data_IF_929203953354
#
_entry.id   IF_929203953354
#
_cell.length_a   1.000
_cell.length_b   1.000
_cell.length_c   1.000
_cell.angle_alpha   90.00
_cell.angle_beta   90.00
_cell.angle_gamma   90.00
#
_symmetry.space_group_name_H-M   'P 1'
#
loop_
_entity.id
_entity.type
_entity.pdbx_description
1 polymer ?
#
# COMPACT_ATOMS: atom_id res chain seq x y z
N UNK A 1 1.40 12.27 -21.50
CA UNK A 1 1.56 10.96 -21.30
C UNK A 1 1.69 10.41 -20.07
N UNK A 2 0.91 9.63 -19.30
CA UNK A 2 1.42 9.51 -18.06
C UNK A 2 2.21 7.94 -18.14
N UNK A 3 2.35 7.06 -19.11
CA UNK A 3 2.81 6.18 -19.81
C UNK A 3 4.94 5.98 -19.46
N UNK A 4 5.01 4.95 -18.24
CA UNK A 4 6.61 4.50 -18.41
C UNK A 4 6.77 3.46 -18.40
N UNK A 5 8.10 3.05 -19.35
CA UNK A 5 8.82 2.49 -19.84
C UNK A 5 9.79 2.02 -19.13
N UNK A 6 9.67 0.66 -18.07
CA UNK A 6 10.93 0.19 -17.50
C UNK A 6 11.88 -1.16 -18.03
N UNK A 7 12.69 -1.79 -17.47
CA UNK A 7 13.03 -3.14 -17.74
C UNK A 7 12.26 -3.87 -17.61
N UNK A 8 11.52 -3.93 -16.67
CA UNK A 8 10.90 -5.02 -16.05
C UNK A 8 8.95 -4.54 -16.18
N UNK A 9 8.71 -2.89 -16.69
CA UNK A 9 7.17 -2.95 -16.45
C UNK A 9 6.85 -2.14 -17.59
N UNK A 10 5.83 -2.21 -17.97
CA UNK A 10 4.96 -0.99 -18.87
C UNK A 10 3.62 -0.41 -17.71
N UNK A 11 3.94 0.96 -17.39
CA UNK A 11 3.41 1.63 -16.54
C UNK A 11 2.23 2.55 -17.04
N UNK A 12 1.16 2.59 -16.80
CA UNK A 12 0.24 4.04 -17.00
C UNK A 12 -0.30 3.86 -15.59
N UNK A 13 -0.55 5.42 -15.40
CA UNK A 13 -1.13 6.19 -14.00
C UNK A 13 -2.32 6.95 -14.68
N UNK A 14 -3.26 6.96 -14.26
CA UNK A 14 -4.37 8.27 -14.71
C UNK A 14 -3.97 9.79 -14.29
N UNK A 15 -4.80 10.53 -14.26
CA UNK A 15 -4.81 11.55 -14.19
C UNK A 15 -5.15 12.06 -12.51
N UNK A 16 -5.09 11.07 -11.75
CA UNK A 16 -5.51 11.65 -10.29
C UNK A 16 -3.69 10.55 -9.55
N UNK A 17 -3.28 10.16 -10.68
CA UNK A 17 -1.45 9.45 -10.46
C UNK A 17 -1.96 8.34 -9.69
N UNK A 18 -3.05 7.36 -10.15
CA UNK A 18 -2.86 6.35 -9.51
C UNK A 18 -2.88 5.13 -10.92
N UNK A 19 -2.08 4.12 -10.63
CA UNK A 19 -1.57 3.13 -11.40
C UNK A 19 -3.17 2.16 -11.91
N UNK A 20 -3.27 2.79 -13.41
CA UNK A 20 -4.05 2.29 -14.08
C UNK A 20 -4.08 0.61 -14.98
N UNK A 21 -2.68 0.54 -14.68
CA UNK A 21 -1.70 -0.79 -15.71
C UNK A 21 -0.44 -0.84 -15.16
N UNK A 22 -0.46 -1.63 -14.61
CA UNK A 22 1.19 -2.04 -14.27
C UNK A 22 1.38 -3.87 -15.15
N UNK A 23 2.06 -3.93 -16.28
CA UNK A 23 2.05 -4.80 -17.04
C UNK A 23 3.91 -5.47 -16.76
N UNK A 24 4.03 -6.84 -16.25
CA UNK A 24 5.17 -7.21 -15.68
C UNK A 24 5.39 -8.28 -16.89
N UNK A 25 6.57 -7.12 -17.93
CA UNK A 25 6.87 -7.63 -18.63
C UNK A 25 7.88 -8.98 -18.88
N UNK A 26 8.70 -9.33 -18.19
CA UNK A 26 9.40 -10.82 -17.75
C UNK A 26 8.17 -11.89 -17.44
N UNK A 27 7.26 -11.63 -16.81
CA UNK A 27 6.13 -12.65 -16.16
C UNK A 27 5.12 -12.53 -17.49
N UNK A 28 4.62 -11.65 -18.27
CA UNK A 28 3.84 -11.87 -19.54
C UNK A 28 2.22 -11.45 -18.74
N UNK A 29 2.35 -10.74 -17.55
CA UNK A 29 1.37 -10.44 -17.25
C UNK A 29 1.00 -9.18 -16.56
N UNK A 30 -0.54 -8.89 -15.99
CA UNK A 30 -1.03 -7.67 -15.45
C UNK A 30 -1.01 -8.19 -13.98
N UNK A 31 -0.45 -7.15 -13.40
CA UNK A 31 0.14 -6.98 -11.70
C UNK A 31 -1.14 -6.57 -10.94
N UNK A 32 -1.89 -5.49 -11.22
CA UNK A 32 -2.75 -5.67 -11.25
C UNK A 32 -4.60 -5.93 -11.73
N UNK A 33 -5.46 -6.06 -10.41
CA UNK A 33 -6.99 -6.56 -10.97
C UNK A 33 -7.50 -5.62 -12.32
N UNK A 34 -8.17 -6.15 -13.11
CA UNK A 34 -8.34 -5.53 -14.47
C UNK A 34 -9.40 -4.68 -13.79
N UNK A 35 -9.62 -3.44 -14.62
CA UNK A 35 -10.25 -2.27 -14.29
C UNK A 35 -10.28 -1.51 -12.39
N UNK A 36 -8.96 -2.39 -11.74
CA UNK A 36 -8.86 -1.92 -10.63
C UNK A 36 -7.28 -0.28 -10.43
N UNK A 37 -7.09 0.29 -9.61
CA UNK A 37 -6.54 1.09 -9.43
C UNK A 37 -5.11 0.48 -8.23
N UNK A 38 -4.27 0.59 -8.77
CA UNK A 38 -3.17 0.85 -7.60
C UNK A 38 -2.73 2.09 -7.35
N UNK A 39 -2.18 2.26 -6.14
CA UNK A 39 -2.01 3.27 -5.19
C UNK A 39 -2.57 4.27 -4.82
N UNK A 40 -4.19 3.59 -4.72
CA UNK A 40 -5.25 4.45 -4.47
C UNK A 40 -5.74 4.68 -2.59
N UNK A 41 -5.36 6.10 -2.78
CA UNK A 41 -6.00 6.39 -0.72
C UNK A 41 -6.92 6.21 -0.99
N UNK A 42 -7.66 5.90 0.23
CA UNK A 42 -8.76 6.21 0.91
C UNK A 42 -8.69 6.37 1.93
N UNK A 43 -9.59 7.44 2.69
CA UNK A 43 -10.30 8.15 3.75
C UNK A 43 -10.96 7.49 4.52
N UNK A 44 -11.29 6.95 6.13
CA UNK A 44 -12.07 5.75 6.48
C UNK A 44 -12.58 6.22 7.67
N UNK A 45 -13.81 7.08 7.84
CA UNK A 45 -14.38 7.42 9.14
C UNK A 45 -13.95 6.30 10.17
N UNK A 46 -13.30 6.59 10.95
CA UNK A 46 -12.68 5.80 11.86
C UNK A 46 -13.36 6.22 13.68
N UNK A 47 -14.21 5.22 13.84
CA UNK A 47 -15.02 5.84 15.07
C UNK A 47 -15.45 4.40 15.88
N UNK A 48 -14.41 3.81 16.59
CA UNK A 48 -14.81 2.39 16.99
C UNK A 48 -15.47 3.32 18.35
N UNK A 49 -16.00 1.89 19.16
CA UNK A 49 -17.08 2.04 20.33
C UNK A 49 -16.52 2.96 21.45
N UNK A 50 -15.28 2.60 21.37
CA UNK A 50 -14.56 2.89 22.96
C UNK A 50 -12.80 3.45 22.44
N UNK A 51 -12.29 4.37 22.65
CA UNK A 51 -11.07 4.70 22.94
C UNK A 51 -10.39 4.76 21.57
N UNK A 52 -10.44 5.35 20.62
CA UNK A 52 -10.40 5.36 19.41
C UNK A 52 -8.80 5.73 19.09
N UNK A 53 -8.16 5.61 20.15
CA UNK A 53 -6.48 5.77 19.56
C UNK A 53 -5.96 4.42 19.68
N UNK A 54 -6.62 3.59 20.48
CA UNK A 54 -6.07 1.82 20.74
C UNK A 54 -6.97 1.13 19.58
N UNK A 55 -8.22 1.17 20.01
CA UNK A 55 -8.73 0.26 19.00
C UNK A 55 -9.28 0.55 17.62
N UNK A 56 -10.00 -0.58 16.51
CA UNK A 56 -10.35 -0.50 15.02
C UNK A 56 -11.19 -1.73 14.99
N UNK A 57 -12.16 -0.48 14.88
CA UNK A 57 -13.64 -1.75 14.78
C UNK A 57 -13.54 -1.52 13.16
N UNK A 58 -14.38 -2.72 12.89
CA UNK A 58 -14.85 -3.32 11.53
C UNK A 58 -15.81 -2.09 10.62
N UNK A 59 -16.21 -1.82 11.62
CA UNK A 59 -17.50 -0.60 11.22
C UNK A 59 -16.43 0.71 10.05
N UNK A 60 -15.29 0.75 10.20
CA UNK A 60 -14.63 1.98 9.54
C UNK A 60 -15.08 1.54 7.89
N UNK A 61 -15.01 0.03 7.88
CA UNK A 61 -15.09 -0.32 6.24
C UNK A 61 -16.38 0.00 5.71
N UNK A 62 -17.17 0.66 6.42
CA UNK A 62 -19.33 1.05 5.77
C UNK A 62 -18.34 2.31 5.17
N UNK A 63 -17.63 3.10 5.51
CA UNK A 63 -17.72 4.82 5.42
C UNK A 63 -16.34 4.76 4.90
N UNK A 64 -16.52 5.08 3.69
CA UNK A 64 -14.96 5.59 3.11
C UNK A 64 -14.99 6.51 1.96
N UNK A 65 -14.23 7.05 1.61
CA UNK A 65 -13.98 8.21 0.40
C UNK A 65 -12.56 7.86 -0.49
N UNK A 66 -12.11 8.30 -1.88
CA UNK A 66 -11.31 8.08 -2.18
C UNK A 66 -10.46 9.54 -2.58
N UNK A 67 -9.01 9.74 -2.18
CA UNK A 67 -8.52 10.54 -2.49
C UNK A 67 -7.93 11.09 -3.65
N UNK A 68 -8.80 11.84 -4.65
CA UNK A 68 -8.68 11.93 -5.57
C UNK A 68 -8.20 13.74 -6.19
N UNK A 69 -8.15 14.64 -5.38
CA UNK A 69 -7.56 16.25 -5.55
C UNK A 69 -5.86 16.19 -6.00
N UNK A 70 -5.42 16.25 -6.83
CA UNK A 70 -4.15 15.98 -7.45
C UNK A 70 -3.93 17.53 -7.71
N UNK A 71 -3.39 18.34 -6.77
CA UNK A 71 -2.66 19.76 -7.22
C UNK A 71 -1.40 19.78 -8.17
N UNK A 72 -0.56 18.93 -8.37
CA UNK A 72 0.59 18.84 -8.59
C UNK A 72 1.05 17.34 -9.31
N UNK A 73 1.21 17.02 -10.22
CA UNK A 73 2.09 15.91 -10.76
C UNK A 73 3.02 15.68 -11.58
N UNK A 74 4.13 15.51 -11.77
CA UNK A 74 5.34 15.85 -12.37
C UNK A 74 6.50 14.84 -12.73
N UNK A 75 7.33 14.79 -13.55
CA UNK A 75 8.38 13.92 -13.41
C UNK A 75 9.58 14.22 -13.18
N UNK A 76 10.41 14.57 -12.27
CA UNK A 76 11.28 15.30 -11.32
C UNK A 76 12.35 14.61 -12.03
N UNK A 77 12.48 13.76 -12.36
CA UNK A 77 14.07 13.04 -12.81
C UNK A 77 13.36 12.08 -13.95
N UNK A 78 14.30 11.74 -14.82
CA UNK A 78 14.11 10.89 -16.20
C UNK A 78 15.55 10.09 -16.54
N UNK A 79 16.46 9.40 -15.67
CA UNK A 79 17.69 9.33 -15.88
C UNK A 79 17.69 7.43 -16.47
N UNK A 80 18.75 7.02 -16.95
CA UNK A 80 19.31 6.01 -17.01
C UNK A 80 18.96 4.55 -15.89
N UNK A 81 19.40 5.28 -14.76
CA UNK A 81 19.30 4.69 -13.48
C UNK A 81 17.66 4.50 -12.77
N UNK A 82 17.32 5.74 -12.84
CA UNK A 82 16.22 5.99 -11.88
C UNK A 82 15.05 7.36 -12.86
N UNK A 83 13.61 6.50 -12.84
CA UNK A 83 12.67 7.80 -12.79
C UNK A 83 11.68 8.02 -11.91
N UNK A 84 11.52 9.12 -11.73
CA UNK A 84 10.62 9.67 -10.14
C UNK A 84 9.87 10.38 -10.79
N UNK A 85 8.33 10.23 -10.48
CA UNK A 85 7.51 10.94 -10.31
C UNK A 85 7.15 11.34 -9.30
N UNK A 86 6.56 13.37 -9.27
CA UNK A 86 6.63 13.56 -7.65
C UNK A 86 5.08 14.21 -7.77
N UNK A 87 4.66 14.15 -6.84
CA UNK A 87 2.80 14.42 -6.64
C UNK A 87 2.52 14.95 -5.41
N UNK A 88 1.57 16.09 -5.71
CA UNK A 88 1.16 16.50 -4.42
C UNK A 88 -0.55 16.76 -4.30
N UNK A 89 -0.81 15.60 -3.54
CA UNK A 89 -2.53 15.69 -3.18
C UNK A 89 -2.52 16.38 -2.02
N UNK A 90 -4.12 17.25 -1.98
CA UNK A 90 -4.89 18.09 -0.55
C UNK A 90 -6.16 17.03 -0.75
N UNK A 91 -6.26 16.58 0.37
CA UNK A 91 -7.59 15.99 1.05
C UNK A 91 -8.19 16.76 2.41
N UNK A 92 -8.83 17.21 2.19
CA UNK A 92 -9.48 18.15 3.73
C UNK A 92 -8.70 18.99 4.06
N UNK A 93 -7.96 18.88 5.10
CA UNK A 93 -7.26 20.27 6.02
C UNK A 93 -5.58 19.65 5.67
N UNK A 94 -5.65 18.71 5.02
CA UNK A 94 -4.25 17.58 5.04
C UNK A 94 -3.58 17.27 3.41
N UNK A 95 -2.83 17.35 3.46
CA UNK A 95 -1.51 17.62 2.04
C UNK A 95 -0.79 16.03 2.01
N UNK A 96 -0.46 15.59 1.15
CA UNK A 96 0.01 14.36 0.67
C UNK A 96 0.93 14.86 -0.49
N UNK A 97 2.47 14.54 0.13
CA UNK A 97 3.23 14.80 -0.84
C UNK A 97 4.08 13.56 -1.09
N UNK A 98 3.88 13.12 -1.94
CA UNK A 98 4.57 11.97 -2.53
C UNK A 98 5.93 11.42 -4.07
N UNK A 99 6.64 10.79 -3.52
CA UNK A 99 7.87 10.39 -4.88
C UNK A 99 7.38 9.23 -5.05
N UNK A 100 7.35 8.79 -6.13
CA UNK A 100 7.16 7.02 -6.94
C UNK A 100 8.27 7.46 -7.67
N UNK A 101 9.23 6.26 -7.02
CA UNK A 101 10.88 6.01 -7.43
C UNK A 101 10.31 4.14 -8.69
N UNK A 102 10.93 4.70 -9.57
CA UNK A 102 11.07 3.44 -10.71
C UNK A 102 12.56 3.03 -11.54
N UNK A 103 13.27 1.95 -10.61
CA UNK A 103 14.73 1.69 -10.87
C UNK A 103 14.87 0.77 -11.96
N UNK A 104 16.39 0.79 -12.81
CA UNK A 104 16.24 0.04 -14.19
C UNK A 104 17.04 -1.36 -13.40
N UNK A 105 17.20 -1.43 -12.51
CA UNK A 105 18.20 -2.71 -11.69
C UNK A 105 17.19 -3.12 -10.89
N UNK A 106 16.06 -2.30 -10.32
CA UNK A 106 14.87 -2.94 -9.16
C UNK A 106 13.62 -3.25 -9.48
N UNK A 107 13.27 -4.28 -9.36
CA UNK A 107 11.71 -4.42 -9.51
C UNK A 107 10.28 -3.95 -8.45
N UNK A 108 11.22 -3.22 -7.95
CA UNK A 108 10.69 -2.78 -6.51
C UNK A 108 10.26 -1.65 -7.08
N UNK A 109 8.54 -0.95 -6.84
CA UNK A 109 8.45 0.59 -7.54
C UNK A 109 8.20 0.88 -5.55
N UNK A 110 9.23 1.88 -5.58
CA UNK A 110 9.03 2.56 -3.93
C UNK A 110 8.16 3.61 -3.97
N UNK A 111 7.52 4.13 -2.87
CA UNK A 111 6.60 5.07 -2.78
C UNK A 111 7.30 6.22 -1.59
N UNK A 112 8.18 7.01 -1.34
CA UNK A 112 7.98 7.71 -0.07
C UNK A 112 7.29 9.20 0.03
N UNK A 113 6.65 9.04 0.84
CA UNK A 113 5.94 9.56 1.08
C UNK A 113 5.96 10.71 2.73
N UNK A 114 5.10 12.43 2.47
CA UNK A 114 5.36 12.98 3.29
C UNK A 114 4.21 13.77 3.36
N UNK A 115 3.37 13.29 4.62
CA UNK A 115 2.15 13.91 4.91
C UNK A 115 1.51 15.14 6.02
N UNK A 116 1.15 15.79 5.71
CA UNK A 116 0.77 17.02 6.67
C UNK A 116 -0.32 16.68 7.20
N UNK A 117 -0.94 16.09 8.56
CA UNK A 117 -1.79 15.39 8.76
C UNK A 117 -3.03 16.00 9.73
N UNK A 118 -4.02 16.21 9.49
CA UNK A 118 -4.59 17.28 9.97
C UNK A 118 -6.25 16.66 10.74
N UNK A 119 -6.34 15.69 10.31
CA UNK A 119 -7.70 14.68 10.22
C UNK A 119 -8.06 14.18 11.66
N UNK A 120 -9.47 14.26 12.29
CA UNK A 120 -9.75 13.35 13.65
C UNK A 120 -10.28 12.42 13.12
N UNK A 121 -10.65 11.04 14.08
CA UNK A 121 -10.95 10.24 13.98
C UNK A 121 -11.09 9.61 12.23
N UNK A 122 -10.19 9.71 11.67
CA UNK A 122 -10.33 9.44 10.23
C UNK A 122 -8.67 8.02 10.04
N UNK A 123 -8.96 7.05 9.37
CA UNK A 123 -7.91 6.51 8.77
C UNK A 123 -7.48 6.76 7.42
N UNK A 124 -6.34 6.55 7.39
CA UNK A 124 -5.76 6.44 5.68
C UNK A 124 -5.20 5.40 5.46
N UNK A 125 -5.45 5.08 4.69
CA UNK A 125 -5.02 4.21 3.26
C UNK A 125 -4.76 3.71 2.15
N UNK A 126 -3.15 3.30 1.72
CA UNK A 126 -3.23 2.66 0.34
C UNK A 126 -3.91 1.27 -0.19
N UNK A 127 -4.26 1.69 -1.35
CA UNK A 127 -4.73 0.07 -1.91
C UNK A 127 -4.06 -0.08 -3.31
N UNK A 128 -3.67 -1.37 -3.10
CA UNK A 128 -3.09 -2.18 -4.19
C UNK A 128 -3.96 -3.89 -4.84
N UNK A 129 -5.34 -3.31 -5.55
CA UNK A 129 -5.98 -4.77 -5.81
C UNK A 129 -5.04 -5.55 -6.87
N UNK A 130 -4.04 -6.36 -6.51
CA UNK A 130 -3.41 -7.21 -7.28
C UNK A 130 -4.22 -8.78 -8.04
N UNK A 131 -3.73 -8.83 -9.21
CA UNK A 131 -4.19 -9.69 -9.94
C UNK A 131 -3.00 -11.36 -9.59
N UNK A 132 -3.61 -11.76 -8.13
CA UNK A 132 -3.10 -13.04 -7.86
C UNK A 132 -4.30 -14.01 -7.07
N UNK A 133 -4.29 -14.76 -7.24
CA UNK A 133 -5.60 -15.59 -6.60
C UNK A 133 -5.11 -16.86 -5.76
N UNK A 134 -5.21 -16.47 -4.34
CA UNK A 134 -5.01 -17.17 -3.45
C UNK A 134 -5.62 -16.75 -1.87
N UNK A 135 -6.08 -18.04 -1.37
CA UNK A 135 -6.73 -17.66 -0.47
C UNK A 135 -5.99 -17.33 1.04
N UNK A 136 -4.62 -17.17 0.72
CA UNK A 136 -4.07 -17.09 1.72
C UNK A 136 -2.59 -15.69 1.65
N UNK A 137 -2.59 -15.05 2.89
CA UNK A 137 -1.48 -14.19 2.75
C UNK A 137 -0.49 -14.16 4.10
N UNK A 138 0.97 -14.30 3.22
CA UNK A 138 1.74 -14.21 4.60
C UNK A 138 2.28 -12.54 5.14
N UNK A 139 2.62 -12.73 6.20
CA UNK A 139 2.74 -11.68 6.75
C UNK A 139 4.52 -11.79 7.88
N UNK A 140 4.84 -10.63 7.41
CA UNK A 140 6.13 -10.60 8.42
C UNK A 140 5.59 -10.38 9.67
N UNK A 141 6.08 -11.13 10.84
CA UNK A 141 6.24 -10.90 12.32
C UNK A 141 7.14 -11.26 13.22
N UNK A 142 7.56 -11.01 14.09
CA UNK A 142 8.79 -10.87 14.92
C UNK A 142 9.64 -12.18 15.10
N UNK A 143 10.53 -12.86 14.87
CA UNK A 143 11.49 -14.24 14.32
C UNK A 143 10.62 -14.91 13.97
N UNK A 144 9.80 -14.14 12.37
CA UNK A 144 9.38 -15.48 11.33
C UNK A 144 8.02 -14.67 10.58
N UNK A 145 7.26 -15.47 10.64
CA UNK A 145 6.19 -15.28 9.90
C UNK A 145 4.92 -15.76 9.46
N UNK A 146 3.63 -15.45 9.61
CA UNK A 146 2.61 -15.89 10.06
C UNK A 146 1.37 -16.02 8.34
N UNK A 147 0.79 -17.00 8.01
CA UNK A 147 0.06 -17.19 7.22
C UNK A 147 -1.71 -16.77 7.76
N UNK A 148 -2.21 -16.09 6.93
CA UNK A 148 -3.45 -15.75 7.16
C UNK A 148 -4.57 -15.72 6.39
N UNK A 149 -6.04 -16.37 6.52
CA UNK A 149 -6.70 -16.57 5.42
C UNK A 149 -7.23 -15.16 5.07
N UNK A 150 -7.45 -15.19 3.39
CA UNK A 150 -7.66 -13.58 2.65
C UNK A 150 -9.32 -13.54 2.80
N UNK A 151 -9.80 -14.50 2.87
CA UNK A 151 -11.48 -14.23 2.71
C UNK A 151 -12.24 -14.24 4.47
N UNK A 152 -13.86 -14.51 4.05
CA UNK A 152 -14.34 -13.59 5.43
C UNK A 152 -15.20 -15.19 6.11
N UNK A 153 -15.13 -15.84 5.43
CA UNK A 153 -15.74 -17.24 5.10
C UNK A 153 -16.34 -17.67 6.57
N UNK A 154 -15.52 -17.16 7.87
CA UNK A 154 -15.78 -17.28 8.97
C UNK A 154 -16.08 -16.25 9.80
N UNK A 155 -16.55 -16.63 11.06
CA UNK A 155 -16.58 -15.41 12.35
C UNK A 155 -15.09 -14.92 12.52
N UNK A 156 -14.19 -16.50 12.83
CA UNK A 156 -12.67 -16.09 13.07
C UNK A 156 -12.14 -15.17 12.16
N UNK A 157 -12.08 -15.78 10.91
CA UNK A 157 -11.76 -14.86 9.64
C UNK A 157 -12.30 -13.62 9.34
N UNK A 158 -13.45 -13.44 9.73
CA UNK A 158 -14.28 -11.70 9.57
C UNK A 158 -13.38 -11.59 10.17
N UNK A 159 -13.31 -11.66 11.95
CA UNK A 159 -12.59 -10.99 13.59
C UNK A 159 -11.19 -10.18 12.38
N UNK A 160 -10.33 -11.30 11.72
CA UNK A 160 -9.05 -10.57 11.39
C UNK A 160 -9.23 -9.19 10.14
N UNK A 161 -10.22 -8.65 10.35
CA UNK A 161 -10.09 -8.01 9.71
C UNK A 161 -8.91 -6.53 8.87
N UNK A 162 -7.90 -6.68 10.16
CA UNK A 162 -6.84 -5.81 10.45
C UNK A 162 -5.58 -6.91 10.78
N UNK A 163 -4.61 -7.12 10.11
CA UNK A 163 -3.91 -7.65 10.61
C UNK A 163 -2.52 -7.07 11.07
N UNK A 164 -1.87 -7.54 12.06
CA UNK A 164 -0.15 -6.80 11.97
C UNK A 164 0.75 -7.53 11.11
N UNK A 165 1.50 -6.60 10.36
CA UNK A 165 2.58 -7.20 9.27
C UNK A 165 4.03 -6.36 9.71
N UNK A 166 5.26 -6.91 10.04
CA UNK A 166 5.99 -6.01 9.84
C UNK A 166 6.60 -5.22 8.58
N UNK A 167 8.13 -6.01 8.40
CA UNK A 167 8.71 -4.99 7.22
C UNK A 167 7.70 -5.21 5.41
N UNK A 168 7.11 -6.70 5.68
CA UNK A 168 6.29 -7.03 4.47
C UNK A 168 4.93 -7.94 4.63
N UNK A 169 4.42 -8.08 3.49
CA UNK A 169 3.41 -8.96 3.26
C UNK A 169 3.56 -9.22 2.42
N UNK A 170 2.88 -10.64 1.92
CA UNK A 170 3.32 -11.26 0.33
C UNK A 170 1.85 -11.98 0.19
N UNK A 171 1.48 -12.08 -1.13
CA UNK A 171 0.27 -12.63 -1.77
C UNK A 171 1.57 -13.45 -2.91
N UNK A 172 1.20 -14.94 -2.75
CA UNK A 172 1.82 -15.73 -4.08
C UNK A 172 0.56 -16.48 -4.44
N UNK A 173 0.78 -16.74 -5.79
CA UNK A 173 0.06 -17.73 -5.85
C UNK A 173 0.74 -18.92 -7.35
N UNK A 174 1.33 -20.07 -7.16
CA UNK A 174 1.58 -20.73 -8.60
C UNK A 174 3.79 -20.41 -8.42
N UNK A 175 3.76 -20.09 -9.40
CA UNK A 175 5.04 -19.06 -9.83
C UNK A 175 4.83 -17.23 -9.99
N UNK A 176 4.15 -17.16 -9.11
CA UNK A 176 3.83 -15.82 -9.11
C UNK A 176 3.25 -15.01 -7.52
N UNK A 177 4.08 -13.96 -7.31
CA UNK A 177 3.61 -12.66 -6.31
C UNK A 177 3.56 -11.30 -6.42
N UNK A 178 2.98 -10.86 -5.01
CA UNK A 178 3.37 -9.59 -5.18
C UNK A 178 3.43 -9.04 -3.53
N UNK A 179 4.50 -8.71 -3.27
CA UNK A 179 4.71 -8.49 -2.18
C UNK A 179 4.65 -6.75 -1.62
N UNK A 180 4.08 -6.55 -0.72
CA UNK A 180 3.61 -5.18 -0.33
C UNK A 180 4.85 -4.87 1.09
N UNK A 181 6.26 -3.73 0.99
CA UNK A 181 7.15 -3.51 1.97
C UNK A 181 6.96 -2.47 2.37
N UNK A 182 7.56 -2.27 3.41
CA UNK A 182 7.34 -0.61 4.35
C UNK A 182 8.45 -0.87 5.12
N UNK A 183 8.91 0.67 5.78
CA UNK A 183 9.57 1.23 6.82
C UNK A 183 9.17 1.07 8.26
N UNK A 184 7.75 1.26 8.33
CA UNK A 184 7.18 1.98 9.81
C UNK A 184 6.07 1.44 10.20
N UNK A 185 5.38 1.07 8.92
CA UNK A 185 3.42 0.80 9.20
C UNK A 185 3.29 -0.20 9.34
N UNK A 186 2.31 -0.86 10.45
CA UNK A 186 2.10 -2.10 11.29
C UNK A 186 0.79 -3.06 10.44
N UNK A 187 0.05 -1.68 10.30
CA UNK A 187 -1.52 -2.16 10.02
C UNK A 187 -1.76 -2.90 8.65
N UNK A 188 -2.11 -3.79 8.34
CA UNK A 188 -2.57 -4.30 7.17
C UNK A 188 -3.99 -4.72 6.75
N UNK A 189 -4.52 -4.73 5.98
CA UNK A 189 -5.67 -5.80 5.18
C UNK A 189 -5.91 -6.37 4.57
N UNK A 190 -6.05 -7.12 4.25
CA UNK A 190 -5.75 -8.39 2.81
C UNK A 190 -7.33 -9.04 2.39
N UNK A 191 -8.35 -8.72 1.08
CA UNK A 191 -9.36 -8.68 0.68
C UNK A 191 -9.56 -8.86 -0.20
N UNK A 192 -9.94 -10.26 -0.60
CA UNK A 192 -10.44 -10.61 -2.26
C UNK A 192 -9.02 -10.56 -3.21
N UNK A 193 -7.56 -9.96 -2.94
CA UNK A 193 -6.61 -9.75 -3.36
C UNK A 193 -6.57 -8.39 -3.15
N UNK A 194 -6.93 -7.63 -3.03
CA UNK A 194 -7.07 -6.00 -2.38
C UNK A 194 -5.82 -6.08 -0.95
N UNK A 195 -4.35 -5.77 -1.46
CA UNK A 195 -3.92 -5.45 -0.28
C UNK A 195 -3.60 -3.76 0.39
N UNK A 196 -3.98 -3.76 1.57
CA UNK A 196 -3.55 -2.24 1.73
C UNK A 196 -2.97 -2.34 2.91
N UNK A 197 -2.34 -0.90 3.00
CA UNK A 197 -1.51 -0.67 4.04
C UNK A 197 -1.92 0.66 4.78
N UNK A 198 -2.47 0.48 6.15
CA UNK A 198 -2.67 1.81 6.81
C UNK A 198 -1.50 2.66 7.01
N UNK A 199 -1.67 3.53 6.80
CA UNK A 199 -0.31 5.07 6.63
C UNK A 199 -0.59 5.91 7.97
N UNK A 200 -2.11 6.11 8.38
CA UNK A 200 -2.02 6.86 9.32
C UNK A 200 -3.37 6.96 10.14
N UNK A 201 -3.74 6.84 11.63
CA UNK A 201 -5.01 6.78 12.40
C UNK A 201 -5.05 7.84 13.25
N UNK A 202 -5.66 8.62 13.18
CA UNK A 202 -6.27 10.15 14.19
C UNK A 202 -7.24 9.75 14.70
N UNK A 203 -7.10 9.00 16.09
CA UNK A 203 -8.36 9.08 17.15
C UNK A 203 -8.44 10.68 18.35
N UNK A 204 -9.28 10.55 18.80
CA UNK A 204 -9.47 11.75 19.91
C UNK A 204 -9.20 11.91 21.19
N UNK A 205 -9.28 10.26 21.53
CA UNK A 205 -9.44 9.62 22.92
C UNK A 205 -8.74 8.70 23.05
N UNK A 206 -8.05 8.20 24.23
CA UNK A 206 -7.67 9.71 25.28
C UNK A 206 -7.03 10.73 24.70
N UNK A 207 -6.24 11.13 23.56
CA UNK A 207 -5.40 11.90 23.22
C UNK A 207 -6.22 12.23 21.81
N UNK A 208 -6.47 14.20 21.77
CA UNK A 208 -7.59 14.70 21.37
C UNK A 208 -6.63 15.02 19.88
N UNK A 209 -5.19 14.97 20.08
CA UNK A 209 -4.02 15.39 18.64
C UNK A 209 -3.76 14.37 18.47
N UNK A 210 -4.02 13.07 18.58
CA UNK A 210 -3.22 11.82 18.29
C UNK A 210 -2.86 11.50 16.81
N UNK A 211 -1.84 11.78 16.09
CA UNK A 211 -1.26 11.92 15.10
C UNK A 211 -1.32 12.86 14.12
N UNK A 212 -1.51 13.89 14.44
CA UNK A 212 -1.69 15.02 13.87
C UNK A 212 -0.72 15.58 13.79
N UNK A 213 0.32 15.62 13.14
CA UNK A 213 1.27 15.84 12.65
C UNK A 213 2.05 15.67 11.69
N UNK A 214 3.38 16.13 11.42
CA UNK A 214 4.24 15.74 10.24
C UNK A 214 4.31 14.15 9.98
N UNK A 215 4.33 13.47 9.34
CA UNK A 215 4.45 12.04 8.88
C UNK A 215 5.25 11.90 7.54
N UNK A 216 6.33 10.61 8.21
CA UNK A 216 7.52 10.78 6.94
C UNK A 216 7.53 9.03 7.01
N UNK A 217 7.00 8.20 6.09
CA UNK A 217 7.30 6.88 5.43
C UNK A 217 7.43 6.37 4.31
N UNK A 218 7.85 5.12 4.21
CA UNK A 218 8.25 4.63 2.65
C UNK A 218 7.35 3.14 2.37
N UNK A 219 6.86 3.05 1.60
CA UNK A 219 6.30 1.39 1.17
C UNK A 219 6.71 1.09 -0.18
N UNK A 220 6.28 0.29 -0.67
CA UNK A 220 6.85 -0.37 -2.06
C UNK A 220 5.83 -1.51 -2.14
N UNK A 221 5.90 -1.62 -3.61
CA UNK A 221 5.26 -2.97 -4.10
C UNK A 221 6.54 -3.78 -5.16
N UNK A 222 6.41 -5.09 -4.77
CA UNK A 222 7.48 -5.95 -5.14
C UNK A 222 6.68 -7.00 -5.94
N UNK A 223 6.00 -7.25 -7.20
CA UNK A 223 5.80 -8.20 -8.42
C UNK A 223 7.27 -8.59 -8.21
N UNK A 224 7.02 -10.28 -8.04
CA UNK A 224 7.96 -11.21 -8.61
C UNK A 224 7.65 -12.68 -9.23
N UNK A 225 8.54 -13.28 -9.55
CA UNK A 225 8.43 -14.61 -10.26
C UNK A 225 8.20 -15.85 -8.64
N UNK A 226 7.63 -16.60 -9.09
CA UNK A 226 8.15 -17.47 -7.53
C UNK A 226 6.90 -17.27 -6.21
N UNK A 227 7.23 -18.27 -4.86
CA UNK A 227 7.20 -17.66 -4.34
C UNK A 227 7.84 -16.89 -3.46
N UNK A 228 7.24 -16.00 -2.13
CA UNK A 228 8.34 -14.62 -1.52
C UNK A 228 9.84 -14.94 -1.17
N UNK A 229 9.61 -16.42 -0.50
CA UNK A 229 11.00 -17.00 -0.26
C UNK A 229 12.13 -17.20 -1.45
N UNK A 230 11.96 -17.65 -2.43
CA UNK A 230 12.71 -17.80 -3.76
C UNK A 230 12.88 -16.28 -4.61
N UNK A 231 11.85 -15.58 -4.49
CA UNK A 231 11.47 -14.23 -4.64
C UNK A 231 12.62 -13.00 -3.39
N UNK A 232 12.99 -14.01 -2.82
CA UNK A 232 13.94 -12.71 -1.89
C UNK A 232 13.56 -11.75 -1.10
N UNK A 233 11.68 -11.75 -0.93
CA UNK A 233 11.43 -10.64 -0.40
C UNK A 233 11.57 -10.18 0.98
N UNK A 234 12.29 -11.26 1.91
CA UNK A 234 12.59 -10.87 3.14
C UNK A 234 14.38 -9.58 2.70
N UNK A 235 15.03 -9.85 1.56
CA UNK A 235 15.74 -9.15 1.58
C UNK A 235 15.65 -7.58 1.02
N UNK A 236 14.64 -7.93 0.07
CA UNK A 236 14.21 -6.74 -0.46
C UNK A 236 13.29 -5.90 0.46
N UNK A 237 12.59 -6.29 1.68
CA UNK A 237 12.24 -5.66 2.65
C UNK A 237 12.87 -5.15 3.89
N UNK A 238 14.28 -5.59 3.83
CA UNK A 238 15.53 -5.40 4.44
C UNK A 238 16.31 -4.01 3.95
N UNK A 239 16.67 -4.47 2.95
CA UNK A 239 17.19 -3.32 1.81
C UNK A 239 16.40 -2.11 1.81
N UNK A 240 14.65 -2.07 1.94
CA UNK A 240 14.07 -0.47 2.39
C UNK A 240 14.30 -0.43 3.54
N UNK A 241 14.71 -1.03 4.54
CA UNK A 241 14.81 -0.90 5.82
C UNK A 241 16.07 0.25 6.28
N UNK A 242 17.28 -0.06 5.00
CA UNK A 242 18.96 0.66 5.45
C UNK A 242 18.83 1.92 5.18
#
# INVERSE_FOLDING_TARGET
DHTLETPFYTIHLDAEGRFDRIYDKENDREVLQDGKKGNQFRMYEDKPMCFDNWDVDIYYTEKYWDVNDVISMEWTECGPVRATLEMERKESNSVIHQKIHFYADSRRIEFETYVDWKEHQTLLKVHFPVNVHTDEATFDVQFGNLTRKVHTNTSWDKARFESCGQKWIDLSEGHYGVSMLNDCKYGHSVKDSDMALTLIKSGIEPNPVADQEEHYFTYAIYPHAEKWQEAKTVEQAYDLNQ
#
